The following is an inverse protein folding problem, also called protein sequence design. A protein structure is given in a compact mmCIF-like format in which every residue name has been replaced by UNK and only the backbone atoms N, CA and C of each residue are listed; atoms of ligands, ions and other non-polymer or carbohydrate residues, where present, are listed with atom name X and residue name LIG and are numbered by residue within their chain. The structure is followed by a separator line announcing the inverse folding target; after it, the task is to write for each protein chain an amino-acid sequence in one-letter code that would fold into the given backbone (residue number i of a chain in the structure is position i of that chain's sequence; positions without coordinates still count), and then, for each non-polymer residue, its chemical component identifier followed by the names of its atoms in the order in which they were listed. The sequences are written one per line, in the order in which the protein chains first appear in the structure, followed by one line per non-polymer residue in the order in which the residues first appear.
data_IF_280406321472
#
_entry.id   IF_280406321472
#
_cell.length_a   1.000
_cell.length_b   1.000
_cell.length_c   1.000
_cell.angle_alpha   90.00
_cell.angle_beta   90.00
_cell.angle_gamma   90.00
#
_symmetry.space_group_name_H-M   'P 1'
#
loop_
_entity.id
_entity.type
_entity.pdbx_description
1 polymer ?
#
# COMPACT_ATOMS: atom_id res chain seq x y z
N UNK A 1 -7.71 36.61 -4.13
CA UNK A 1 -9.06 35.70 -4.74
C UNK A 1 -8.34 34.89 -5.24
N UNK A 2 -7.50 34.69 -6.45
CA UNK A 2 -7.09 33.15 -7.52
C UNK A 2 -6.23 32.28 -6.67
N UNK A 3 -5.47 32.32 -4.82
CA UNK A 3 -4.88 31.45 -4.67
C UNK A 3 -5.66 30.63 -3.92
N UNK A 4 -7.22 31.23 -3.38
CA UNK A 4 -8.54 30.58 -2.64
C UNK A 4 -9.02 29.42 -3.37
N UNK A 5 -9.01 29.38 -4.41
CA UNK A 5 -9.72 28.77 -5.62
C UNK A 5 -8.17 27.49 -5.61
N UNK A 6 -7.08 27.96 -5.77
CA UNK A 6 -5.56 26.94 -6.09
C UNK A 6 -6.23 25.80 -5.19
N UNK A 7 -5.83 26.14 -3.47
CA UNK A 7 -6.27 25.31 -2.50
C UNK A 7 -7.16 24.61 -2.15
N UNK A 8 -8.45 24.68 -2.61
CA UNK A 8 -9.90 24.06 -2.50
C UNK A 8 -9.31 23.06 -3.54
N UNK A 9 -8.79 23.17 -4.98
CA UNK A 9 -8.54 22.25 -5.74
C UNK A 9 -7.61 20.92 -5.25
N UNK A 10 -6.74 21.39 -4.72
CA UNK A 10 -5.28 20.81 -3.92
C UNK A 10 -6.17 20.09 -2.88
N UNK A 11 -7.23 20.33 -2.10
CA UNK A 11 -7.54 19.13 -1.49
C UNK A 11 -8.74 18.35 -1.92
N UNK A 12 -9.37 18.92 -2.86
CA UNK A 12 -9.86 17.64 -3.54
C UNK A 12 -9.66 16.61 -3.89
N UNK A 13 -8.38 17.24 -4.72
CA UNK A 13 -7.20 16.17 -5.90
C UNK A 13 -6.88 15.59 -4.48
N UNK A 14 -6.57 15.87 -3.29
CA UNK A 14 -6.18 14.70 -2.50
C UNK A 14 -7.16 13.99 -2.17
N UNK A 15 -8.30 14.23 -1.68
CA UNK A 15 -9.32 13.14 -1.38
C UNK A 15 -9.61 12.43 -2.46
N UNK A 16 -9.81 13.12 -3.59
CA UNK A 16 -9.99 11.75 -4.64
C UNK A 16 -8.91 10.59 -4.57
N UNK A 17 -7.83 11.52 -4.89
CA UNK A 17 -6.71 10.56 -4.72
C UNK A 17 -6.38 9.41 -3.76
N UNK A 18 -6.68 9.88 -2.45
CA UNK A 18 -6.86 9.31 -1.25
C UNK A 18 -7.75 8.24 -1.36
N UNK A 19 -8.81 8.47 -1.11
CA UNK A 19 -10.19 7.39 -1.88
C UNK A 19 -9.89 6.69 -3.15
N UNK A 20 -10.02 6.69 -4.48
CA UNK A 20 -8.61 5.65 -5.38
C UNK A 20 -8.07 4.56 -4.51
N UNK A 21 -6.85 5.25 -3.94
CA UNK A 21 -6.06 4.01 -2.78
C UNK A 21 -6.94 3.28 -2.06
N UNK A 22 -8.05 4.02 -0.90
CA UNK A 22 -8.60 3.08 -0.59
C UNK A 22 -9.27 1.99 -1.07
N UNK A 23 -10.22 2.22 -1.91
CA UNK A 23 -11.00 1.51 -2.61
C UNK A 23 -10.29 0.23 -3.55
N UNK A 24 -8.77 0.95 -3.67
CA UNK A 24 -7.67 -0.42 -4.58
C UNK A 24 -6.98 -1.05 -3.43
N UNK A 25 -6.94 -0.57 -2.37
CA UNK A 25 -6.54 -1.33 -1.15
C UNK A 25 -7.25 -1.95 -0.74
N UNK A 26 -8.81 -2.11 -0.57
CA UNK A 26 -10.14 -2.75 -0.12
C UNK A 26 -10.67 -3.61 -1.22
N UNK A 27 -10.09 -4.02 -2.46
CA UNK A 27 -10.23 -4.37 -3.59
C UNK A 27 -8.65 -5.97 -3.08
N UNK A 28 -7.53 -5.32 -3.34
CA UNK A 28 -6.79 -6.44 -2.75
C UNK A 28 -6.64 -7.08 -1.61
N UNK A 29 -6.99 -6.39 -0.56
CA UNK A 29 -7.39 -6.92 0.65
C UNK A 29 -8.56 -8.07 0.66
N UNK A 30 -9.70 -7.79 -0.41
CA UNK A 30 -11.29 -8.72 -0.62
C UNK A 30 -10.14 -9.95 -1.17
N UNK A 31 -9.49 -9.96 -2.54
CA UNK A 31 -9.04 -11.07 -3.34
C UNK A 31 -7.99 -11.82 -2.27
N UNK A 32 -7.29 -11.01 -1.64
CA UNK A 32 -5.97 -11.58 -0.62
C UNK A 32 -6.55 -12.71 0.13
N UNK A 33 -8.01 -11.97 0.45
CA UNK A 33 -8.70 -12.78 1.63
C UNK A 33 -9.60 -13.76 0.98
N UNK A 34 -9.84 -13.54 0.00
CA UNK A 34 -10.91 -14.70 -1.28
C UNK A 34 -9.55 -16.14 -1.58
N UNK A 35 -8.33 -15.08 -1.62
CA UNK A 35 -7.45 -16.63 -2.30
C UNK A 35 -7.18 -17.43 -0.66
N UNK A 36 -7.17 -16.58 0.88
CA UNK A 36 -6.86 -17.22 2.16
C UNK A 36 -8.07 -18.11 2.45
N UNK A 37 -9.19 -18.02 2.01
CA UNK A 37 -9.99 -18.68 2.59
C UNK A 37 -10.58 -20.05 1.49
N UNK A 38 -9.80 -20.53 0.92
CA UNK A 38 -10.19 -21.56 -0.07
C UNK A 38 -10.93 -23.10 0.87
N UNK A 39 -11.51 -23.78 0.61
CA UNK A 39 -11.66 -24.55 1.47
C UNK A 39 -10.89 -25.62 1.17
N UNK A 40 -10.20 -25.60 0.14
CA UNK A 40 -9.31 -26.95 -0.46
C UNK A 40 -7.52 -26.82 0.58
N UNK A 41 -7.76 -25.70 0.66
CA UNK A 41 -6.28 -25.47 1.86
C UNK A 41 -6.32 -25.44 3.40
N UNK A 42 -7.66 -25.46 4.44
CA UNK A 42 -8.27 -25.82 4.83
C UNK A 42 -7.96 -26.83 5.57
N UNK A 43 -8.67 -27.72 4.96
CA UNK A 43 -8.21 -29.25 5.07
C UNK A 43 -7.29 -29.90 5.35
N UNK A 44 -6.00 -29.50 4.70
CA UNK A 44 -4.82 -29.62 4.77
C UNK A 44 -4.16 -29.41 6.03
N UNK A 45 -4.42 -27.73 6.16
CA UNK A 45 -3.87 -27.16 7.37
C UNK A 45 -4.40 -28.12 8.98
N UNK A 46 -5.84 -28.30 8.77
CA UNK A 46 -6.45 -29.83 10.27
C UNK A 46 -5.51 -31.03 10.34
N UNK A 47 -5.06 -31.24 8.94
CA UNK A 47 -4.36 -32.55 9.27
C UNK A 47 -2.79 -32.33 9.53
N UNK A 48 -2.12 -31.56 9.14
CA UNK A 48 -1.00 -31.46 8.81
C UNK A 48 -0.20 -30.64 10.39
N UNK A 49 -1.45 -30.30 10.85
CA UNK A 49 -0.19 -30.05 12.79
C UNK A 49 0.85 -31.65 13.41
N UNK A 50 0.51 -32.23 12.50
CA UNK A 50 2.11 -33.14 12.87
C UNK A 50 2.87 -33.07 11.67
N UNK A 51 3.88 -32.84 12.34
CA UNK A 51 5.50 -33.35 11.97
C UNK A 51 5.15 -33.58 10.40
N UNK A 52 5.79 -32.12 9.72
CA UNK A 52 6.87 -32.01 8.00
C UNK A 52 6.33 -30.92 7.52
N UNK A 53 7.52 -30.17 7.56
CA UNK A 53 7.43 -28.91 6.57
C UNK A 53 7.07 -29.05 5.06
N UNK A 54 5.85 -28.66 5.07
CA UNK A 54 5.90 -28.05 3.15
C UNK A 54 4.33 -27.54 3.08
N UNK A 55 4.18 -26.60 2.30
CA UNK A 55 4.58 -25.58 1.14
C UNK A 55 4.26 -24.32 1.86
N UNK A 56 5.21 -23.60 2.63
CA UNK A 56 4.64 -22.48 3.01
C UNK A 56 4.98 -21.11 2.24
N UNK A 57 5.63 -21.10 0.95
CA UNK A 57 5.91 -20.06 -0.02
C UNK A 57 4.35 -19.35 -0.73
N UNK A 58 3.42 -20.03 -0.67
CA UNK A 58 2.37 -19.39 -1.50
C UNK A 58 1.20 -18.62 -0.21
N UNK A 59 0.94 -19.27 0.66
CA UNK A 59 0.94 -18.74 2.28
C UNK A 59 1.58 -17.45 2.78
N UNK A 60 2.90 -17.42 2.44
CA UNK A 60 3.53 -15.91 2.52
C UNK A 60 3.28 -15.17 1.42
N UNK A 61 2.95 -15.50 0.27
CA UNK A 61 2.61 -14.15 -0.57
C UNK A 61 1.41 -13.42 -0.46
N UNK A 62 0.45 -14.95 -0.18
CA UNK A 62 -0.94 -13.99 0.35
C UNK A 62 -1.15 -13.14 1.30
N UNK A 63 0.10 -13.54 2.90
CA UNK A 63 0.34 -12.72 3.78
C UNK A 63 0.49 -11.45 3.39
N UNK A 64 1.76 -11.34 2.55
CA UNK A 64 2.00 -10.53 2.24
C UNK A 64 0.56 -9.34 1.76
N UNK A 65 0.05 -10.25 0.37
CA UNK A 65 -0.71 -9.34 -0.02
C UNK A 65 -1.80 -8.74 1.06
N UNK A 66 -2.26 -9.53 1.83
CA UNK A 66 -2.93 -9.02 2.77
C UNK A 66 -2.40 -7.83 3.61
N UNK A 67 -1.02 -7.93 3.97
CA UNK A 67 -0.84 -6.76 4.76
C UNK A 67 -0.17 -5.43 4.26
N UNK A 68 -0.31 -5.66 2.46
CA UNK A 68 -0.04 -4.68 1.70
C UNK A 68 -1.38 -3.92 1.29
N UNK A 69 -2.68 -4.95 1.44
CA UNK A 69 -4.09 -4.40 1.20
C UNK A 69 -4.50 -3.40 2.14
N UNK A 70 -4.12 -4.44 3.42
CA UNK A 70 -4.57 -3.52 4.59
C UNK A 70 -4.20 -2.47 5.10
N UNK A 71 -2.69 -2.28 4.85
CA UNK A 71 -1.51 -1.13 4.92
C UNK A 71 -2.32 0.57 4.05
N UNK A 72 -2.55 -0.25 2.75
CA UNK A 72 -2.99 0.71 1.86
C UNK A 72 -4.46 1.39 1.97
N UNK A 73 -5.16 0.42 2.84
CA UNK A 73 -6.79 0.59 2.76
C UNK A 73 -6.97 1.85 4.16
N UNK A 74 -5.66 1.22 5.27
CA UNK A 74 -5.73 2.00 6.37
C UNK A 74 -5.31 3.65 6.10
N UNK A 75 -3.94 3.50 5.46
CA UNK A 75 -3.53 5.30 5.59
C UNK A 75 -4.43 5.47 4.03
N UNK A 76 -5.08 4.81 3.25
CA UNK A 76 -6.16 5.72 2.24
C UNK A 76 -7.27 6.09 3.03
N UNK A 77 -7.80 5.77 4.18
CA UNK A 77 -8.73 5.99 4.86
C UNK A 77 -8.30 7.14 5.84
N UNK A 78 -7.11 7.21 6.51
CA UNK A 78 -6.61 8.42 7.18
C UNK A 78 -6.85 9.37 6.02
N UNK A 79 -6.12 9.27 5.07
CA UNK A 79 -6.03 10.25 4.08
C UNK A 79 -7.55 10.98 3.44
N UNK A 80 -8.78 10.10 3.28
CA UNK A 80 -10.00 10.63 3.36
C UNK A 80 -10.34 10.80 4.44
N UNK A 81 -10.15 10.64 5.86
CA UNK A 81 -11.00 11.31 7.06
C UNK A 81 -10.02 12.51 7.29
N UNK A 82 -9.10 12.50 7.10
CA UNK A 82 -7.85 13.75 6.83
C UNK A 82 -8.25 15.20 6.88
N UNK A 83 -8.95 14.61 4.87
CA UNK A 83 -9.51 15.71 4.14
C UNK A 83 -10.54 16.23 4.15
N UNK A 84 -11.23 15.36 5.09
CA UNK A 84 -12.56 15.95 5.95
C UNK A 84 -13.03 16.64 6.99
N UNK A 85 -12.40 16.29 7.94
CA UNK A 85 -12.05 16.66 9.46
C UNK A 85 -11.50 17.66 9.86
N UNK A 86 -10.71 18.45 8.46
CA UNK A 86 -9.82 19.63 8.70
C UNK A 86 -9.05 19.78 10.38
N UNK A 87 -8.98 18.62 10.79
CA UNK A 87 -8.67 18.19 12.16
C UNK A 87 -6.29 18.45 11.98
N UNK A 88 -5.84 19.06 12.63
CA UNK A 88 -4.49 19.25 12.35
C UNK A 88 -3.77 17.49 12.84
N UNK A 89 -4.25 16.66 13.95
CA UNK A 89 -4.14 15.78 14.73
C UNK A 89 -4.07 14.55 13.23
N UNK A 90 -4.90 14.94 13.06
CA UNK A 90 -5.74 13.22 11.90
C UNK A 90 -4.76 13.34 10.36
N UNK A 91 -4.92 14.85 10.24
CA UNK A 91 -3.37 15.29 8.68
C UNK A 91 -1.82 14.90 9.85
N UNK A 92 -1.80 14.94 10.34
CA UNK A 92 -0.16 14.65 11.49
C UNK A 92 0.16 13.26 11.40
N UNK A 93 -1.15 12.56 11.56
CA UNK A 93 -0.85 10.92 11.65
C UNK A 93 -0.62 10.66 10.14
N UNK A 94 -1.54 11.17 9.37
CA UNK A 94 -1.25 10.51 8.10
C UNK A 94 0.12 11.03 7.85
N UNK A 95 0.40 12.28 7.49
CA UNK A 95 1.75 12.61 7.29
C UNK A 95 3.20 11.75 7.76
N UNK A 96 2.83 11.48 9.08
CA UNK A 96 3.81 10.61 9.75
C UNK A 96 4.28 9.05 9.56
N UNK A 97 2.48 8.49 8.78
CA UNK A 97 2.42 7.11 8.43
C UNK A 97 3.30 7.59 7.20
N UNK A 98 2.96 8.27 5.77
CA UNK A 98 3.96 8.34 4.75
C UNK A 98 4.77 8.13 4.36
N UNK A 99 5.88 9.21 5.94
CA UNK A 99 7.33 8.80 6.20
C UNK A 99 7.74 7.67 6.37
N UNK A 100 6.87 6.90 7.28
CA UNK A 100 7.48 5.67 7.74
C UNK A 100 7.07 4.62 6.43
N UNK A 101 6.48 4.94 5.70
CA UNK A 101 5.96 3.92 4.20
C UNK A 101 7.21 4.38 3.58
N UNK A 102 7.86 5.69 3.44
CA UNK A 102 8.71 6.01 2.79
C UNK A 102 10.42 5.56 2.92
N UNK A 103 10.12 5.55 4.04
CA UNK A 103 11.73 4.86 4.75
C UNK A 103 11.48 3.40 4.71
N UNK A 104 10.42 2.59 4.89
CA UNK A 104 10.09 1.44 4.53
C UNK A 104 10.47 0.79 3.12
N UNK A 105 10.07 1.82 2.35
CA UNK A 105 10.01 1.39 0.61
C UNK A 105 11.58 1.55 0.02
N UNK A 106 12.59 2.85 0.93
CA UNK A 106 13.88 2.90 0.31
C UNK A 106 14.66 1.75 0.66
N UNK A 107 14.38 1.33 2.22
CA UNK A 107 14.92 -0.12 2.55
C UNK A 107 14.70 -1.17 2.21
N UNK A 108 13.25 -1.46 1.99
CA UNK A 108 12.93 -2.93 1.16
C UNK A 108 13.52 -2.44 -0.38
N UNK A 109 13.48 -1.36 -1.24
CA UNK A 109 14.45 -1.43 -2.35
C UNK A 109 15.85 -1.34 -2.34
N UNK A 110 16.77 -1.20 -1.52
CA UNK A 110 18.03 -1.57 -1.00
C UNK A 110 18.16 -2.80 -0.87
N UNK A 111 17.54 -3.57 0.15
CA UNK A 111 17.59 -5.02 0.18
C UNK A 111 16.96 -5.79 -0.79
N UNK A 112 15.93 -5.46 -1.67
CA UNK A 112 15.72 -6.30 -2.89
C UNK A 112 16.67 -6.34 -4.11
N UNK A 113 17.18 -5.15 -4.14
CA UNK A 113 17.86 -5.20 -5.04
C UNK A 113 19.33 -5.85 -4.70
N UNK A 114 19.89 -6.23 -3.77
CA UNK A 114 20.88 -6.95 -2.75
C UNK A 114 20.67 -7.93 -2.86
N UNK A 115 19.41 -8.53 -2.76
CA UNK A 115 19.02 -9.98 -2.93
C UNK A 115 17.92 -10.54 -3.79
N UNK A 116 18.20 -9.45 -5.17
CA UNK A 116 17.35 -10.07 -6.29
C UNK A 116 17.32 -11.06 -6.89
N UNK A 117 18.52 -11.88 -6.89
CA UNK A 117 18.04 -13.45 -7.04
C UNK A 117 17.58 -14.36 -5.95
N UNK A 118 17.23 -14.10 -4.99
CA UNK A 118 16.42 -14.66 -3.68
C UNK A 118 15.09 -14.14 -4.48
N UNK A 119 15.18 -13.34 -4.33
CA UNK A 119 13.39 -12.79 -4.56
C UNK A 119 12.70 -13.43 -5.76
N UNK A 120 13.77 -13.51 -7.26
CA UNK A 120 13.75 -14.31 -7.79
C UNK A 120 12.97 -15.68 -8.05
N UNK A 121 13.88 -16.21 -7.12
CA UNK A 121 13.55 -17.91 -6.77
C UNK A 121 12.55 -17.95 -6.05
N UNK A 122 12.10 -16.84 -4.73
CA UNK A 122 10.94 -16.95 -4.23
C UNK A 122 9.87 -16.67 -4.96
N UNK A 123 9.66 -15.66 -6.11
CA UNK A 123 8.57 -15.38 -6.92
C UNK A 123 8.53 -16.81 -7.67
N UNK A 124 9.24 -17.60 -8.03
CA UNK A 124 9.30 -18.72 -8.80
C UNK A 124 8.84 -19.89 -8.07
N UNK A 125 8.98 -20.19 -7.24
CA UNK A 125 8.55 -20.82 -6.02
C UNK A 125 6.70 -20.71 -5.55
N UNK A 126 6.64 -19.28 -5.13
CA UNK A 126 5.17 -19.13 -5.12
C UNK A 126 4.51 -19.62 -6.26
N UNK A 127 5.16 -19.22 -7.50
CA UNK A 127 4.37 -19.08 -8.95
C UNK A 127 4.13 -21.02 -8.99
N UNK A 128 4.88 -21.85 -9.06
CA UNK A 128 5.05 -23.14 -9.07
C UNK A 128 3.87 -23.64 -8.35
N UNK A 129 4.00 -23.23 -6.63
CA UNK A 129 3.13 -24.00 -6.07
C UNK A 129 1.22 -23.20 -6.44
N UNK A 130 0.95 -22.25 -6.34
CA UNK A 130 -0.20 -21.25 -7.42
C UNK A 130 -0.25 -22.25 -8.63
N UNK A 131 0.41 -22.81 -9.66
CA UNK A 131 0.40 -23.50 -10.90
C UNK A 131 -0.08 -25.31 -10.12
N UNK A 132 0.97 -25.41 -9.38
CA UNK A 132 0.43 -26.85 -8.64
C UNK A 132 -0.87 -26.68 -8.18
N UNK A 133 -1.28 -25.96 -7.33
CA UNK A 133 -3.10 -25.95 -6.88
C UNK A 133 -3.96 -25.34 -7.58
N UNK A 134 -3.78 -24.89 -9.03
CA UNK A 134 -4.54 -24.66 -10.25
C UNK A 134 -4.49 -26.09 -10.42
N UNK A 135 -3.59 -27.24 -10.35
CA UNK A 135 -4.00 -28.34 -11.29
C UNK A 135 -4.67 -29.47 -10.46
N UNK A 136 -4.42 -29.13 -9.30
CA UNK A 136 -5.11 -30.07 -8.50
C UNK A 136 -6.48 -29.78 -8.16
N UNK A 137 -6.97 -28.66 -8.84
CA UNK A 137 -8.19 -28.27 -8.66
C UNK A 137 -9.27 -28.93 -9.69
N UNK A 138 -9.55 -29.50 -9.51
CA UNK A 138 -10.76 -30.67 -9.94
C UNK A 138 -12.15 -29.62 -10.34
N UNK A 139 -12.57 -28.11 -9.97
CA UNK A 139 -13.29 -27.66 -10.00
C UNK A 139 -12.98 -26.04 -10.59
N UNK A 140 -13.52 -25.60 -11.32
CA UNK A 140 -13.62 -24.05 -11.96
C UNK A 140 -13.05 -23.11 -11.50
N UNK A 141 -13.33 -23.08 -10.07
CA UNK A 141 -13.67 -22.69 -9.15
C UNK A 141 -12.02 -22.04 -8.24
N UNK A 142 -10.75 -22.58 -8.54
CA UNK A 142 -9.99 -22.61 -7.49
C UNK A 142 -8.70 -21.01 -7.99
N UNK A 143 -9.02 -20.60 -6.40
CA UNK A 143 -8.42 -19.23 -6.67
C UNK A 143 -7.04 -19.47 -7.03
N UNK A 144 -6.24 -20.78 -7.16
CA UNK A 144 -4.63 -20.85 -7.56
C UNK A 144 -4.94 -20.27 -9.05
N UNK A 145 -5.66 -20.56 -9.93
CA UNK A 145 -6.50 -20.63 -11.19
C UNK A 145 -6.58 -19.01 -11.76
N UNK A 146 -7.24 -18.29 -10.74
CA UNK A 146 -6.84 -17.20 -11.22
C UNK A 146 -5.56 -16.25 -11.45
N UNK A 147 -4.50 -16.66 -10.01
CA UNK A 147 -3.55 -16.25 -9.99
C UNK A 147 -2.72 -16.80 -11.61
N UNK A 148 -2.25 -17.80 -11.38
CA UNK A 148 -1.13 -18.48 -12.55
C UNK A 148 -2.15 -17.65 -14.36
N UNK A 149 -3.72 -17.60 -14.50
CA UNK A 149 -3.91 -17.18 -15.61
C UNK A 149 -3.02 -15.30 -15.75
N UNK A 150 -2.85 -14.91 -14.37
CA UNK A 150 -2.66 -13.27 -14.27
C UNK A 150 -1.21 -13.64 -14.78
N UNK A 151 -0.62 -14.40 -14.03
CA UNK A 151 0.87 -14.81 -14.24
C UNK A 151 0.80 -14.73 -15.77
N UNK A 152 0.46 -15.78 -16.63
CA UNK A 152 0.61 -16.14 -17.72
C UNK A 152 0.13 -14.87 -18.88
N UNK A 153 -0.95 -14.12 -18.65
CA UNK A 153 -1.55 -12.59 -19.37
C UNK A 153 -0.35 -11.99 -19.24
N UNK A 154 0.24 -11.44 -17.97
CA UNK A 154 1.51 -10.35 -17.64
C UNK A 154 2.95 -10.56 -17.76
N UNK A 155 2.95 -12.33 -17.76
CA UNK A 155 4.30 -12.35 -18.63
C UNK A 155 4.83 -12.87 -19.97
N UNK A 156 3.22 -13.00 -20.97
CA UNK A 156 3.54 -13.90 -21.78
C UNK A 156 4.23 -15.57 -21.43
N UNK A 157 3.80 -15.94 -20.81
CA UNK A 157 4.23 -17.50 -20.33
C UNK A 157 3.29 -18.07 -20.27
N UNK A 158 3.77 -19.64 -20.17
CA UNK A 158 2.45 -21.13 -19.77
C UNK A 158 3.60 -21.63 -19.29
N UNK A 159 3.43 -22.41 -17.95
CA UNK A 159 3.63 -23.39 -17.06
C UNK A 159 5.23 -22.97 -17.10
N UNK A 160 5.85 -23.75 -15.41
CA UNK A 160 7.00 -22.93 -14.64
C UNK A 160 8.22 -23.74 -15.62
N UNK A 161 8.01 -24.68 -16.49
CA UNK A 161 9.04 -24.76 -17.16
C UNK A 161 8.73 -25.81 -18.69
N UNK A 162 9.42 -25.21 -19.71
CA UNK A 162 9.38 -25.15 -21.40
C UNK A 162 8.62 -26.45 -21.71
N UNK A 163 9.16 -28.05 -21.04
CA UNK A 163 8.02 -29.00 -20.97
C UNK A 163 6.68 -29.64 -20.30
N UNK A 164 6.79 -28.93 -19.78
CA UNK A 164 5.68 -28.48 -18.72
C UNK A 164 4.11 -27.52 -19.38
N UNK A 165 5.03 -26.73 -19.26
CA UNK A 165 4.04 -25.30 -20.82
C UNK A 165 3.56 -25.69 -21.82
N UNK A 166 4.49 -27.02 -22.80
CA UNK A 166 4.16 -27.61 -23.67
C UNK A 166 3.42 -28.54 -23.04
N UNK A 167 2.98 -29.61 -22.55
CA UNK A 167 2.28 -30.76 -22.14
C UNK A 167 0.92 -30.12 -21.25
N UNK A 168 1.21 -29.19 -20.36
CA UNK A 168 -0.01 -28.50 -20.33
C UNK A 168 -1.42 -28.20 -20.84
N UNK A 169 -1.60 -27.96 -22.23
CA UNK A 169 -2.59 -28.35 -22.93
C UNK A 169 -3.38 -29.39 -23.08
N UNK A 170 -2.39 -30.53 -22.97
CA UNK A 170 -2.87 -32.18 -23.90
C UNK A 170 -3.92 -31.99 -22.13
N UNK A 171 -3.39 -31.89 -20.99
CA UNK A 171 -4.50 -31.98 -19.74
C UNK A 171 -5.45 -30.96 -19.18
N UNK A 172 -5.13 -29.85 -19.53
CA UNK A 172 -5.61 -28.83 -19.29
C UNK A 172 -5.73 -27.32 -20.09
N UNK A 173 -6.43 -27.38 -21.00
CA UNK A 173 -6.66 -26.29 -22.49
C UNK A 173 -6.79 -24.87 -21.45
N UNK A 174 -7.41 -25.21 -20.81
CA UNK A 174 -8.20 -24.08 -19.83
C UNK A 174 -7.17 -22.56 -19.08
N UNK A 175 -5.94 -23.07 -18.63
CA UNK A 175 -5.02 -22.48 -18.29
C UNK A 175 -4.06 -21.56 -19.27
N UNK A 176 -3.55 -22.16 -20.58
CA UNK A 176 -2.96 -21.95 -21.37
C UNK A 176 -3.51 -21.91 -22.96
N UNK A 177 -4.01 -21.13 -23.85
CA UNK A 177 -4.31 -21.06 -24.90
C UNK A 177 -4.24 -22.02 -25.95
N UNK A 178 -5.31 -23.30 -26.70
CA UNK A 178 -5.41 -24.14 -27.38
C UNK A 178 -4.71 -23.78 -28.41
N UNK A 179 -3.87 -22.90 -28.43
CA UNK A 179 -2.96 -22.91 -29.71
C UNK A 179 -1.08 -23.52 -30.08
N UNK A 180 -1.93 -24.94 -30.19
CA UNK A 180 -0.47 -25.98 -30.17
C UNK A 180 0.80 -25.52 -30.85
N UNK A 181 0.47 -25.04 -32.23
CA UNK A 181 1.72 -23.83 -33.13
C UNK A 181 2.12 -22.69 -32.46
N UNK A 182 1.38 -22.21 -31.28
CA UNK A 182 1.56 -20.97 -30.83
C UNK A 182 2.49 -21.41 -29.65
N UNK A 183 2.32 -22.91 -29.00
CA UNK A 183 2.75 -23.61 -27.76
C UNK A 183 4.30 -24.22 -28.53
N UNK A 184 4.17 -24.63 -29.60
CA UNK A 184 5.76 -25.10 -29.68
C UNK A 184 6.53 -23.60 -30.57
N UNK A 185 6.25 -22.29 -31.30
CA UNK A 185 6.71 -21.64 -31.03
C UNK A 185 7.39 -21.27 -29.76
N UNK A 186 6.31 -21.01 -28.79
CA UNK A 186 6.78 -20.47 -27.33
C UNK A 186 7.03 -21.61 -26.68
N UNK A 187 7.94 -22.49 -26.95
CA UNK A 187 8.47 -23.82 -25.93
C UNK A 187 9.64 -23.32 -25.57
N UNK A 188 10.26 -21.31 -26.21
CA UNK A 188 11.39 -20.93 -25.22
C UNK A 188 10.48 -19.82 -23.95
N UNK A 189 8.92 -19.95 -23.69
CA UNK A 189 8.99 -18.80 -23.08
C UNK A 189 8.09 -19.64 -21.33
N UNK A 190 8.85 -20.22 -21.01
CA UNK A 190 9.12 -20.62 -19.74
C UNK A 190 8.90 -19.52 -18.33
N UNK A 191 7.43 -19.37 -17.43
CA UNK A 191 7.49 -18.38 -16.62
C UNK A 191 8.77 -18.60 -15.80
N UNK A 192 9.73 -19.70 -15.33
CA UNK A 192 10.78 -19.10 -14.35
C UNK A 192 12.10 -18.30 -15.24
N UNK A 193 12.26 -18.46 -17.03
CA UNK A 193 13.22 -17.77 -17.29
C UNK A 193 12.33 -16.33 -17.40
N UNK A 194 11.07 -15.76 -17.50
CA UNK A 194 10.54 -14.31 -17.98
C UNK A 194 10.70 -13.80 -16.47
N UNK A 195 10.56 -14.66 -15.33
CA UNK A 195 10.53 -14.05 -13.96
C UNK A 195 12.01 -13.66 -13.97
N UNK A 196 13.21 -14.70 -14.15
CA UNK A 196 14.53 -13.89 -14.11
C UNK A 196 14.68 -12.72 -14.93
N UNK A 197 14.26 -13.35 -16.15
CA UNK A 197 14.68 -12.02 -17.31
C UNK A 197 13.89 -10.55 -16.48
N UNK A 198 13.25 -10.84 -15.80
CA UNK A 198 12.23 -9.35 -14.94
C UNK A 198 13.59 -9.09 -14.15
N UNK A 199 13.52 -9.64 -13.39
CA UNK A 199 14.43 -9.27 -12.03
C UNK A 199 15.78 -9.01 -12.21
N UNK A 200 16.43 -9.66 -13.70
CA UNK A 200 18.16 -9.28 -14.06
C UNK A 200 17.89 -8.10 -15.41
N UNK A 201 17.22 -8.69 -16.18
CA UNK A 201 16.96 -7.43 -17.55
C UNK A 201 16.72 -6.39 -17.65
N UNK A 202 15.49 -6.06 -16.41
CA UNK A 202 14.52 -5.76 -16.76
C UNK A 202 14.23 -5.13 -15.35
N UNK A 203 14.92 -4.78 -14.83
CA UNK A 203 14.88 -4.38 -13.04
C UNK A 203 14.66 -3.21 -13.30
N UNK A 204 14.63 -2.20 -14.21
CA UNK A 204 14.70 -0.95 -14.46
C UNK A 204 13.37 -0.79 -14.61
N UNK A 205 12.39 -1.53 -14.98
CA UNK A 205 10.82 -0.95 -15.03
C UNK A 205 10.85 -1.47 -13.66
N UNK A 206 10.87 -1.99 -12.41
CA UNK A 206 10.40 -1.86 -11.67
C UNK A 206 11.10 -0.89 -10.70
N UNK A 207 12.02 -0.72 -10.99
CA UNK A 207 13.04 0.27 -10.34
C UNK A 207 12.05 2.09 -10.65
N UNK A 208 11.62 1.97 -12.08
CA UNK A 208 10.84 3.16 -12.67
C UNK A 208 9.19 3.04 -11.48
N UNK A 209 9.06 2.03 -11.36
CA UNK A 209 7.62 2.17 -10.69
C UNK A 209 7.56 2.60 -9.03
N UNK A 210 8.64 2.07 -8.48
CA UNK A 210 9.47 2.04 -7.41
C UNK A 210 9.19 3.45 -7.24
N UNK A 211 9.94 4.64 -8.56
CA UNK A 211 10.59 5.85 -8.32
C UNK A 211 9.24 6.67 -8.45
N UNK A 212 8.10 6.04 -9.02
CA UNK A 212 7.25 6.77 -9.53
C UNK A 212 6.13 6.88 -7.87
N UNK A 213 5.79 5.81 -7.31
CA UNK A 213 5.57 5.72 -5.95
C UNK A 213 6.09 6.45 -5.11
N UNK A 214 7.45 6.62 -4.91
CA UNK A 214 8.40 7.84 -4.19
C UNK A 214 7.86 8.89 -4.84
N UNK A 215 7.96 9.69 -5.92
CA UNK A 215 7.83 10.75 -6.21
C UNK A 215 5.86 11.41 -5.75
N UNK A 216 4.91 10.00 -6.30
CA UNK A 216 3.93 10.41 -5.16
C UNK A 216 4.20 10.80 -4.35
N UNK A 217 4.28 9.99 -3.46
CA UNK A 217 4.53 10.14 -1.64
C UNK A 217 5.34 11.08 -1.55
N UNK A 218 6.41 11.65 -1.81
CA UNK A 218 6.72 13.11 -1.38
C UNK A 218 5.69 14.45 -2.05
N UNK A 219 5.33 13.98 -3.14
CA UNK A 219 4.35 15.28 -3.25
C UNK A 219 3.37 15.04 -2.58
N UNK A 220 2.68 13.98 -1.84
CA UNK A 220 1.40 14.39 -0.79
C UNK A 220 2.27 14.53 -0.15
N UNK A 221 3.54 14.45 0.41
CA UNK A 221 4.16 15.15 1.99
C UNK A 221 4.43 16.67 1.42
N UNK A 222 4.52 17.22 0.64
CA UNK A 222 5.19 18.48 0.37
C UNK A 222 3.67 18.88 0.39
N UNK A 223 2.82 18.29 -0.05
CA UNK A 223 0.92 19.29 -0.34
C UNK A 223 0.74 19.34 1.26
N UNK A 224 0.95 18.37 1.88
CA UNK A 224 -0.08 18.25 3.10
C UNK A 224 1.03 19.20 4.25
N UNK A 225 2.11 19.61 4.04
CA UNK A 225 3.06 20.72 5.39
C UNK A 225 2.44 21.95 4.45
N UNK A 226 1.72 22.34 3.15
CA UNK A 226 1.73 23.85 2.87
C UNK A 226 0.19 23.63 3.92
N UNK A 227 -0.69 23.02 3.48
CA UNK A 227 -1.71 22.77 4.51
C UNK A 227 -1.36 23.01 5.73
N UNK A 228 -1.06 21.84 6.60
CA UNK A 228 -0.47 22.16 7.67
C UNK A 228 0.84 23.30 8.08
N UNK A 229 -0.09 24.55 8.74
CA UNK A 229 0.63 25.81 8.69
C UNK A 229 0.94 25.62 10.14
N UNK A 230 1.91 26.25 11.05
CA UNK A 230 2.91 26.31 11.94
C UNK A 230 1.85 25.82 12.18
N UNK A 231 1.45 24.32 13.83
CA UNK A 231 1.07 23.84 14.87
C UNK A 231 0.60 24.72 15.67
N UNK A 232 -1.00 24.94 15.63
CA UNK A 232 -1.12 26.12 16.76
C UNK A 232 -0.59 25.75 18.32
N UNK A 233 0.83 26.53 18.25
CA UNK A 233 1.34 26.42 19.45
C UNK A 233 -0.45 26.06 20.86
N UNK A 234 0.10 24.73 21.56
CA UNK A 234 -1.14 23.88 22.42
C UNK A 234 -0.40 24.91 23.55
N UNK A 235 -1.29 26.10 23.99
CA UNK A 235 -1.00 26.85 25.16
C UNK A 235 -1.35 25.53 26.20
N UNK A 236 -0.17 25.01 26.74
CA UNK A 236 0.16 24.57 27.90
C UNK A 236 -0.51 25.62 28.98
N UNK A 237 -1.35 25.97 29.53
CA UNK A 237 -1.72 26.56 30.83
C UNK A 237 -0.90 26.47 31.85
N UNK A 238 0.44 26.97 32.08
CA UNK A 238 0.67 26.98 33.07
C UNK A 238 0.29 27.02 34.53
N UNK A 239 0.63 26.03 35.67
CA UNK A 239 -0.36 25.82 36.79
C UNK A 239 -0.85 26.90 37.14
N UNK A 240 -0.87 28.29 37.20
CA UNK A 240 -1.42 29.43 38.09
C UNK A 240 -2.61 29.96 37.13
N UNK A 241 -2.83 29.67 36.30
CA UNK A 241 -3.83 29.66 35.28
C UNK A 241 -5.41 28.38 35.62
N UNK A 242 -5.17 27.38 36.31
CA UNK A 242 -6.21 26.56 36.85
C UNK A 242 -7.11 26.92 37.84
N UNK A 243 -6.05 27.89 39.19
CA UNK A 243 -6.56 28.10 39.70
C UNK A 243 -7.58 29.36 39.86
N UNK A 244 -7.35 30.01 38.78
CA UNK A 244 -8.29 31.35 38.79
C UNK A 244 -9.63 30.71 37.69
N UNK A 245 -9.74 29.63 37.22
CA UNK A 245 -10.92 28.86 36.52
C UNK A 245 -11.80 28.23 37.64
N UNK A 246 -10.62 27.78 38.87
CA UNK A 246 -11.37 26.92 39.89
C UNK A 246 -12.10 27.66 41.05
N UNK A 247 -11.60 28.98 40.69
CA UNK A 247 -12.26 30.25 41.86
C UNK A 247 -13.69 30.71 41.31
N UNK A 248 -13.97 30.16 40.07
CA UNK A 248 -15.06 30.58 39.55
C UNK A 248 -15.29 32.38 39.40
N UNK A 249 -14.36 32.76 38.68
CA UNK A 249 -13.82 34.16 38.09
C UNK A 249 -13.79 33.97 36.59
N UNK A 250 -15.15 34.71 35.93
CA UNK A 250 -15.29 34.25 34.42
C UNK A 250 -14.67 35.47 33.75
N UNK A 251 -13.73 35.49 33.67
CA UNK A 251 -12.66 36.44 32.73
C UNK A 251 -13.12 36.67 31.33
N UNK A 252 -14.36 37.07 31.23
CA UNK A 252 -14.65 37.50 29.55
C UNK A 252 -13.49 37.93 28.57
N UNK A 253 -12.88 37.50 27.82
CA UNK A 253 -11.36 38.18 26.85
C UNK A 253 -12.49 37.95 25.65
N UNK A 254 -12.47 39.24 25.37
CA UNK A 254 -13.27 39.21 23.87
C UNK A 254 -11.75 38.45 22.50
N UNK A 255 -12.51 37.43 22.15
CA UNK A 255 -11.43 37.39 20.74
C UNK A 255 -11.30 38.64 19.68
N UNK A 256 -10.47 38.98 19.07
CA UNK A 256 -10.13 39.46 17.95
C UNK A 256 -8.95 39.29 17.22
N UNK A 257 -9.05 38.95 15.96
CA UNK A 257 -7.85 38.79 15.06
C UNK A 257 -7.70 40.16 14.01
N UNK A 258 -6.70 40.63 14.31
CA UNK A 258 -6.69 41.84 12.62
C UNK A 258 -4.62 41.33 12.59
N UNK A 259 -4.84 41.18 11.39
CA UNK A 259 -3.46 40.28 10.55
C UNK A 259 -2.87 41.42 10.13
N UNK A 260 -1.48 40.97 9.19
CA UNK A 260 -0.33 42.05 8.13
C UNK A 260 0.77 42.23 8.58
N UNK A 261 1.40 41.77 7.79
CA UNK A 261 2.88 42.63 8.01
C UNK A 261 4.04 41.65 8.69
N UNK A 262 5.42 41.98 7.65
CA UNK A 262 6.72 41.19 8.53
C UNK A 262 7.20 42.27 9.42
N UNK A 263 7.21 42.08 10.69
CA UNK A 263 8.25 42.53 11.99
C UNK A 263 8.04 41.71 12.54
N UNK A 264 9.47 41.63 13.89
CA UNK A 264 9.30 40.81 15.29
C UNK A 264 8.56 42.23 16.21
N UNK A 265 7.30 41.90 16.45
CA UNK A 265 6.88 42.27 17.98
C UNK A 265 6.74 41.48 19.18
N UNK A 266 7.95 42.10 19.71
CA UNK A 266 7.69 41.88 21.66
C UNK A 266 6.22 41.59 22.08
N UNK A 267 6.56 40.84 23.52
CA UNK A 267 5.55 40.94 24.27
C UNK A 267 4.99 41.72 25.12
N UNK A 268 4.24 42.67 24.88
CA UNK A 268 4.01 44.08 25.46
C UNK A 268 3.10 43.07 27.11
N UNK A 269 3.41 43.26 28.14
CA UNK A 269 2.52 42.83 29.72
C UNK A 269 1.65 44.21 29.42
N UNK A 270 0.59 44.17 29.02
CA UNK A 270 -0.58 45.20 29.91
C UNK A 270 -1.60 43.94 31.03
N UNK A 271 -1.20 44.85 32.21
CA UNK A 271 -2.03 44.19 33.28
C UNK A 271 -3.07 44.55 33.05
N UNK A 272 -4.11 43.48 33.15
CA UNK A 272 -5.44 43.52 34.36
C UNK A 272 -5.37 44.09 35.55
N UNK A 273 -6.13 45.11 35.60
CA UNK A 273 -6.30 45.24 36.50
C UNK A 273 -7.54 44.86 37.37
N UNK A 274 -7.93 44.87 38.79
CA UNK A 274 -9.22 44.34 38.88
C UNK A 274 -10.13 45.58 39.17
N UNK A 275 -11.39 45.18 38.82
CA UNK A 275 -12.46 45.63 39.58
C UNK A 275 -13.35 44.18 40.15
#
# INVERSE_FOLDING_TARGET
MGVEGCTKCIKYLLFVFNFIFWLAGGIILGVALWLRHDSQTTNILYLQLGDKQAPNTFYVGIYILIAVGAVMMFVGFLGCYGAIQESQCLLGTFFTCLVILFACEVAAGIWGFVNKDQIAKDVKQFYDQAFQQALMADSDSSNGKAVVKTFHETLDCCGPDAVVGTLTPLWRDDLCSKDFLKGLLQADASCHKKIDELFSAKLYLIGIAAIVVAVIMVSIIMVGKREAGPPPMQYKPSAPQLLWYAAGLQASCPQYLVGVGAQPVGWSRTACRPF
#
